data_IF_177301614861
#
_entry.id   IF_177301614861
#
_cell.length_a   1.000
_cell.length_b   1.000
_cell.length_c   1.000
_cell.angle_alpha   90.00
_cell.angle_beta   90.00
_cell.angle_gamma   90.00
#
_symmetry.space_group_name_H-M   'P 1'
#
loop_
_entity.id
_entity.type
_entity.pdbx_description
1 polymer ?
#
# COMPACT_ATOMS: atom_id res chain seq x y z
N UNK A 1 -4.29 -17.05 22.20
CA UNK A 1 -4.64 -15.60 22.14
C UNK A 1 -4.10 -14.84 22.83
N UNK A 2 -2.37 -14.44 22.86
CA UNK A 2 -1.17 -14.13 23.44
C UNK A 2 -0.14 -14.19 23.01
N UNK A 3 0.20 -14.85 22.05
CA UNK A 3 1.83 -15.05 21.97
C UNK A 3 2.39 -13.45 21.39
N UNK A 4 2.14 -12.38 21.47
CA UNK A 4 3.18 -11.39 20.61
C UNK A 4 2.64 -10.08 21.84
N UNK A 5 1.76 -9.58 22.74
CA UNK A 5 1.42 -8.41 23.03
C UNK A 5 1.33 -6.93 21.85
N UNK A 6 0.79 -7.87 21.05
CA UNK A 6 1.32 -7.03 19.40
C UNK A 6 -0.35 -7.01 18.56
N UNK A 7 -1.23 -6.45 19.65
CA UNK A 7 -2.81 -6.36 18.97
C UNK A 7 -2.51 -5.01 17.74
N UNK A 8 -1.57 -3.86 18.26
CA UNK A 8 -0.90 -3.08 17.10
C UNK A 8 -1.05 -3.18 16.11
N UNK A 9 0.12 -4.32 15.66
CA UNK A 9 0.10 -4.79 14.82
C UNK A 9 -0.36 -5.51 13.80
N UNK A 10 -1.03 -6.44 14.15
CA UNK A 10 -2.94 -6.74 13.45
C UNK A 10 -4.06 -5.79 13.84
N UNK A 11 -4.12 -4.75 14.25
CA UNK A 11 -4.30 -3.84 14.14
C UNK A 11 -4.41 -2.83 12.94
N UNK A 12 -2.83 -2.43 12.46
CA UNK A 12 -2.54 -1.75 11.62
C UNK A 12 -2.53 -2.31 10.24
N UNK A 13 -2.60 -3.67 10.50
CA UNK A 13 -2.50 -4.29 9.14
C UNK A 13 -3.99 -4.52 8.63
N UNK A 14 -5.41 -4.94 10.10
CA UNK A 14 -6.62 -4.47 9.31
C UNK A 14 -6.99 -3.15 8.94
N UNK A 15 -6.39 -1.78 9.52
CA UNK A 15 -6.35 -0.75 8.73
C UNK A 15 -6.17 -0.74 7.98
N UNK A 16 -4.75 -1.08 7.12
CA UNK A 16 -4.72 -0.82 6.02
C UNK A 16 -5.25 -2.07 4.57
N UNK A 17 -6.04 -3.02 5.29
CA UNK A 17 -6.30 -3.78 4.57
C UNK A 17 -8.14 -2.93 4.20
N UNK A 18 -8.52 -2.24 5.43
CA UNK A 18 -9.69 -0.97 5.15
C UNK A 18 -9.18 -0.10 4.21
N UNK A 19 -8.49 0.75 4.40
CA UNK A 19 -7.79 1.31 2.97
C UNK A 19 -7.25 0.70 1.62
N UNK A 20 -6.89 0.07 1.75
CA UNK A 20 -6.97 -0.86 0.61
C UNK A 20 -8.19 -1.15 -0.32
N UNK A 21 -9.46 -1.84 0.81
CA UNK A 21 -10.48 -2.23 0.50
C UNK A 21 -11.56 -0.99 0.00
N UNK A 22 -11.39 0.28 0.83
CA UNK A 22 -12.04 1.78 0.22
C UNK A 22 -11.38 2.39 -0.73
N UNK A 23 -10.28 2.50 -0.83
CA UNK A 23 -9.52 3.47 -1.70
C UNK A 23 -9.09 3.18 -2.85
N UNK A 24 -9.00 1.51 -3.03
CA UNK A 24 -7.73 0.98 -4.61
C UNK A 24 -8.84 0.52 -4.94
N UNK A 25 -9.81 -0.11 -4.77
CA UNK A 25 -10.93 -1.18 -5.58
C UNK A 25 -11.64 -0.21 -6.67
N UNK A 26 -11.71 1.05 -6.56
CA UNK A 26 -13.08 1.72 -7.26
C UNK A 26 -12.09 2.25 -8.50
N UNK A 27 -10.58 1.98 -8.73
CA UNK A 27 -10.19 1.86 -10.47
C UNK A 27 -9.35 0.62 -10.43
N UNK A 28 -10.58 -0.07 -11.11
CA UNK A 28 -9.47 -1.84 -11.47
C UNK A 28 -8.70 -1.80 -12.35
N UNK A 29 -8.73 -0.94 -12.80
CA UNK A 29 -7.13 -1.21 -13.81
C UNK A 29 -5.76 -0.58 -13.51
N UNK A 30 -5.33 -0.19 -12.53
CA UNK A 30 -4.42 0.41 -12.22
C UNK A 30 -3.22 -0.15 -10.95
N UNK A 31 -3.90 -0.84 -9.99
CA UNK A 31 -3.01 -1.06 -9.39
C UNK A 31 -2.81 -2.68 -9.50
N UNK A 32 -3.47 -3.75 -10.34
CA UNK A 32 -3.06 -4.69 -10.85
C UNK A 32 -2.22 -4.70 -12.08
N UNK A 33 -2.04 -3.06 -12.59
CA UNK A 33 -0.98 -3.40 -14.31
C UNK A 33 0.55 -2.56 -13.37
N UNK A 34 0.94 -2.95 -12.39
CA UNK A 34 1.93 -3.29 -11.81
C UNK A 34 2.26 -4.69 -11.16
N UNK A 35 2.65 -6.05 -11.89
CA UNK A 35 3.16 -7.43 -11.03
C UNK A 35 4.09 -7.11 -10.59
N UNK A 36 5.32 -6.09 -10.43
CA UNK A 36 6.18 -5.32 -9.49
C UNK A 36 5.82 -5.18 -8.09
N UNK A 37 4.81 -4.14 -8.05
CA UNK A 37 4.53 -4.10 -6.88
C UNK A 37 3.99 -5.03 -5.84
N UNK A 38 2.95 -5.96 -6.12
CA UNK A 38 2.65 -7.09 -5.57
C UNK A 38 3.61 -7.86 -5.16
N UNK A 39 4.79 -8.38 -5.86
CA UNK A 39 5.67 -9.02 -5.16
C UNK A 39 6.70 -8.17 -4.53
N UNK A 40 6.93 -6.95 -4.71
CA UNK A 40 7.48 -6.40 -3.48
C UNK A 40 6.67 -6.12 -2.08
N UNK A 41 5.35 -6.01 -1.92
CA UNK A 41 4.91 -6.26 -1.18
C UNK A 41 4.82 -7.56 0.14
N UNK A 42 4.72 -8.49 -1.06
CA UNK A 42 4.68 -10.01 -0.61
C UNK A 42 5.99 -10.06 -0.17
N UNK A 43 7.11 -9.95 -0.79
CA UNK A 43 8.82 -10.01 -0.07
C UNK A 43 8.34 -8.89 1.90
N UNK A 44 8.33 -7.51 1.57
CA UNK A 44 8.12 -6.97 2.78
C UNK A 44 7.34 -7.90 3.70
N UNK A 45 5.89 -8.61 3.41
CA UNK A 45 5.59 -9.42 4.65
C UNK A 45 6.07 -10.44 4.92
N UNK A 46 7.20 -11.30 4.07
CA UNK A 46 8.21 -12.42 4.52
C UNK A 46 8.85 -11.95 5.41
N UNK A 47 10.13 -10.52 5.34
CA UNK A 47 10.43 -10.12 5.84
C UNK A 47 10.06 -9.70 7.30
N UNK A 48 8.89 -8.88 7.37
CA UNK A 48 8.36 -8.84 8.66
C UNK A 48 8.11 -10.27 9.40
N UNK A 49 7.29 -11.01 8.73
CA UNK A 49 7.42 -12.55 9.27
C UNK A 49 8.14 -13.18 9.86
N UNK A 50 9.55 -12.98 8.88
CA UNK A 50 10.80 -14.15 9.39
C UNK A 50 12.01 -13.39 10.69
N UNK A 51 11.69 -12.09 10.27
CA UNK A 51 11.59 -10.69 11.88
C UNK A 51 10.66 -11.74 12.89
N UNK A 52 9.80 -11.86 12.50
CA UNK A 52 9.06 -12.30 14.17
C UNK A 52 9.60 -13.74 14.24
N UNK A 53 9.49 -14.79 13.62
CA UNK A 53 9.51 -15.90 13.92
C UNK A 53 11.34 -16.06 14.46
N UNK A 54 12.07 -15.11 13.94
CA UNK A 54 13.16 -15.17 15.24
C UNK A 54 13.42 -14.68 16.49
N UNK A 55 12.06 -14.05 16.83
CA UNK A 55 11.91 -13.37 17.84
C UNK A 55 12.97 -12.58 17.79
N UNK A 56 13.09 -11.64 16.56
CA UNK A 56 13.61 -9.98 16.58
C UNK A 56 12.74 -8.97 16.55
N UNK A 57 12.75 -8.33 18.02
CA UNK A 57 12.03 -7.42 18.29
C UNK A 57 12.59 -6.16 17.04
N UNK A 58 13.86 -6.07 17.19
CA UNK A 58 14.38 -4.86 16.39
C UNK A 58 13.91 -4.85 15.09
N UNK A 59 14.57 -5.84 14.39
CA UNK A 59 14.12 -6.62 13.21
C UNK A 59 12.55 -6.47 12.72
N UNK A 60 12.10 -6.95 13.63
CA UNK A 60 10.26 -6.85 13.00
C UNK A 60 10.20 -5.44 13.28
N UNK A 61 10.25 -4.25 13.87
CA UNK A 61 9.72 -2.92 14.16
C UNK A 61 10.41 -2.36 12.43
N UNK A 62 11.46 -2.77 12.50
CA UNK A 62 12.38 -2.27 11.41
C UNK A 62 11.52 -2.30 10.11
N UNK A 63 11.72 -3.63 9.44
CA UNK A 63 10.53 -4.12 8.87
C UNK A 63 8.92 -3.90 8.34
N UNK A 64 8.48 -3.52 9.11
CA UNK A 64 7.46 -2.63 10.06
C UNK A 64 6.94 -1.38 9.80
N UNK A 65 8.14 -0.47 10.03
CA UNK A 65 8.61 0.61 9.75
C UNK A 65 8.52 1.10 8.35
N UNK A 66 9.73 0.19 7.39
CA UNK A 66 9.84 0.21 5.98
C UNK A 66 8.74 0.00 4.88
N UNK A 67 7.90 -1.32 5.43
CA UNK A 67 6.24 -1.56 4.46
C UNK A 67 5.19 0.07 5.18
N UNK A 68 4.76 0.41 6.21
CA UNK A 68 4.50 1.47 6.50
C UNK A 68 4.83 2.78 5.10
N UNK A 69 6.46 3.33 5.43
CA UNK A 69 6.64 4.39 4.66
C UNK A 69 6.45 3.56 3.22
N UNK A 70 6.61 2.86 2.50
CA UNK A 70 6.49 1.84 1.38
C UNK A 70 5.05 1.95 0.71
N UNK A 71 4.09 1.49 2.03
CA UNK A 71 2.68 2.02 1.50
C UNK A 71 1.88 3.44 1.18
N UNK A 72 2.93 4.73 2.23
CA UNK A 72 2.50 6.07 2.09
C UNK A 72 3.10 6.34 1.02
N UNK A 73 4.50 6.28 0.32
CA UNK A 73 4.44 6.59 -0.83
C UNK A 73 3.95 6.27 -1.98
N UNK A 74 3.32 4.76 -2.20
CA UNK A 74 2.63 4.09 -3.10
C UNK A 74 1.02 4.92 -3.45
N UNK A 75 0.51 5.40 -2.01
CA UNK A 75 -0.80 5.84 -1.50
C UNK A 75 -0.37 7.25 -2.36
N UNK A 76 0.76 8.03 -1.86
CA UNK A 76 0.78 9.50 -2.60
C UNK A 76 1.15 9.89 -4.13
N UNK A 77 1.80 8.76 -4.83
CA UNK A 77 2.07 8.29 -6.06
C UNK A 77 0.58 8.29 -6.49
N UNK A 78 -0.06 7.23 -6.42
CA UNK A 78 -1.84 7.06 -6.52
C UNK A 78 -2.43 8.55 -6.36
N UNK A 79 -2.48 9.11 -5.50
CA UNK A 79 -3.32 10.34 -5.32
C UNK A 79 -2.67 11.44 -6.18
N UNK A 80 -1.43 11.57 -6.69
CA UNK A 80 -0.97 12.29 -7.68
C UNK A 80 -1.15 11.76 -8.77
N UNK A 81 -1.19 10.63 -9.10
CA UNK A 81 -1.93 10.18 -10.87
C UNK A 81 -3.26 10.35 -11.02
N UNK A 82 -4.21 9.92 -10.16
CA UNK A 82 -5.64 9.86 -9.98
C UNK A 82 -5.81 11.99 -10.54
N UNK A 83 -5.07 12.64 -9.94
CA UNK A 83 -5.14 14.16 -10.20
C UNK A 83 -4.84 14.41 -11.61
N UNK A 84 -3.44 13.97 -11.55
CA UNK A 84 -3.38 14.25 -13.11
C UNK A 84 -4.09 13.54 -14.36
N UNK A 85 -4.40 12.21 -14.15
CA UNK A 85 -6.27 11.95 -14.95
C UNK A 85 -7.10 12.72 -15.43
N UNK A 86 -7.22 13.21 -13.90
CA UNK A 86 -8.59 14.39 -14.07
C UNK A 86 -8.29 15.62 -14.87
N UNK A 87 -7.01 16.13 -15.06
CA UNK A 87 -6.25 16.94 -15.56
C UNK A 87 -6.49 16.60 -16.66
N UNK A 88 -5.66 15.94 -17.13
CA UNK A 88 -5.50 15.19 -18.67
C UNK A 88 -7.08 15.09 -19.47
N UNK A 89 -8.23 14.41 -18.64
CA UNK A 89 -9.56 14.10 -19.00
C UNK A 89 -9.66 15.62 -19.44
N UNK A 90 -10.10 17.09 -18.42
CA UNK A 90 -10.51 18.01 -18.84
C UNK A 90 -9.73 18.80 -19.94
N UNK A 91 -8.51 18.37 -19.82
CA UNK A 91 -7.66 19.04 -21.43
C UNK A 91 -8.40 18.53 -22.28
N UNK A 92 -8.09 16.91 -22.52
CA UNK A 92 -9.04 16.12 -23.93
C UNK A 92 -10.44 16.86 -24.48
N UNK A 93 -11.20 17.20 -23.34
CA UNK A 93 -12.76 17.54 -23.54
C UNK A 93 -12.59 19.09 -24.22
N UNK A 94 -11.72 19.76 -23.80
CA UNK A 94 -11.34 21.37 -23.67
C UNK A 94 -10.98 21.31 -25.27
N UNK A 95 -10.42 20.17 -25.58
CA UNK A 95 -10.06 20.19 -27.17
C UNK A 95 -10.26 19.60 -28.04
N UNK A 96 -10.95 18.34 -27.87
CA UNK A 96 -12.35 17.76 -28.26
C UNK A 96 -13.49 18.41 -28.47
N UNK A 97 -13.69 19.43 -27.91
CA UNK A 97 -14.73 20.74 -28.31
C UNK A 97 -14.68 21.47 -29.05
N UNK A 98 -13.59 21.37 -29.09
CA UNK A 98 -12.92 22.84 -30.71
C UNK A 98 -12.76 22.29 -32.03
#
# INVERSE_FOLDING_TARGET
>A
IEASHNVIMLHMMRSMYELLREGVFYNRQIMFRQRTTRATLLDQHRAINDALQARDGAAARAAVEAHMDFVRSALTDYQRAERNEEIARKRLDHESGR
#
